data_IF_497252483496
#
_entry.id   IF_497252483496
#
_cell.length_a   1.000
_cell.length_b   1.000
_cell.length_c   1.000
_cell.angle_alpha   90.00
_cell.angle_beta   90.00
_cell.angle_gamma   90.00
#
_symmetry.space_group_name_H-M   'P 1'
#
loop_
_entity.id
_entity.type
_entity.pdbx_description
1 polymer ?
#
# COMPACT_ATOMS: atom_id res chain seq x y z
N UNK A 1 -14.21 -0.20 -18.48
CA UNK A 1 -12.64 -0.36 -18.52
C UNK A 1 -12.32 -1.67 -18.76
N UNK A 2 -11.50 -1.93 -19.60
CA UNK A 2 -11.15 -3.55 -19.34
C UNK A 2 -9.85 -4.46 -19.04
N UNK A 3 -9.73 -3.59 -17.93
CA UNK A 3 -8.75 -4.35 -16.73
C UNK A 3 -9.58 -5.32 -16.11
N UNK A 4 -8.95 -6.12 -16.15
CA UNK A 4 -10.06 -7.54 -15.34
C UNK A 4 -10.13 -7.05 -13.39
N UNK A 5 -8.97 -6.14 -13.15
CA UNK A 5 -8.91 -5.88 -11.64
C UNK A 5 -9.91 -4.75 -11.49
N UNK A 6 -11.14 -4.52 -12.57
CA UNK A 6 -12.27 -3.50 -12.04
C UNK A 6 -13.21 -4.20 -12.04
N UNK A 7 -14.26 -4.37 -11.22
CA UNK A 7 -15.64 -4.73 -11.01
C UNK A 7 -16.73 -4.34 -12.42
N UNK A 8 -15.77 -5.00 -13.18
CA UNK A 8 -17.32 -4.91 -14.82
C UNK A 8 -17.64 -3.97 -15.32
N UNK A 9 -17.47 -2.49 -15.01
CA UNK A 9 -17.68 -1.06 -15.15
C UNK A 9 -17.46 -0.93 -17.05
N UNK A 10 -18.34 -1.72 -17.71
CA UNK A 10 -17.54 -1.25 -18.98
C UNK A 10 -18.21 -0.48 -20.13
N UNK A 11 -18.90 0.39 -19.62
CA UNK A 11 -19.89 1.92 -20.23
C UNK A 11 -20.08 2.93 -18.99
N UNK A 12 -19.19 4.02 -19.49
CA UNK A 12 -19.37 5.15 -18.77
C UNK A 12 -20.02 6.35 -19.46
N UNK A 13 -21.52 6.71 -18.43
CA UNK A 13 -22.43 7.48 -19.62
C UNK A 13 -21.66 8.47 -19.35
N UNK A 14 -20.43 9.20 -19.07
CA UNK A 14 -19.84 10.65 -18.81
C UNK A 14 -18.14 10.45 -19.19
N UNK A 15 -17.98 11.11 -19.34
CA UNK A 15 -16.25 11.51 -19.08
C UNK A 15 -16.03 11.74 -17.75
N UNK A 16 -16.89 12.29 -17.38
CA UNK A 16 -16.30 12.63 -15.49
C UNK A 16 -16.57 11.06 -14.95
N UNK A 17 -17.58 10.14 -14.76
CA UNK A 17 -17.74 8.70 -14.66
C UNK A 17 -16.46 8.23 -14.92
N UNK A 18 -16.14 8.48 -16.31
CA UNK A 18 -15.03 7.22 -16.55
C UNK A 18 -13.36 7.83 -15.09
N UNK A 19 -13.38 9.62 -15.28
CA UNK A 19 -12.41 10.18 -14.59
C UNK A 19 -12.57 9.69 -13.09
N UNK A 20 -13.70 9.90 -12.71
CA UNK A 20 -13.96 9.57 -10.96
C UNK A 20 -13.20 7.83 -11.08
N UNK A 21 -14.12 6.63 -11.90
CA UNK A 21 -13.25 5.36 -11.97
C UNK A 21 -11.84 5.01 -11.99
N UNK A 22 -11.03 6.04 -12.92
CA UNK A 22 -9.70 6.03 -12.86
C UNK A 22 -9.53 6.90 -12.14
N UNK A 23 -9.50 7.41 -11.64
CA UNK A 23 -9.01 8.11 -9.98
C UNK A 23 -9.54 7.11 -8.68
N UNK A 24 -10.74 6.55 -8.85
CA UNK A 24 -10.47 5.78 -7.53
C UNK A 24 -9.97 4.33 -7.54
N UNK A 25 -10.45 3.96 -8.72
CA UNK A 25 -9.63 2.68 -8.86
C UNK A 25 -8.14 1.84 -10.04
N UNK A 26 -7.58 2.81 -10.38
CA UNK A 26 -6.26 2.95 -10.72
C UNK A 26 -5.56 4.37 -11.08
N UNK A 27 -5.80 5.09 -9.86
CA UNK A 27 -4.71 6.18 -9.41
C UNK A 27 -3.23 5.59 -8.99
N UNK A 28 -3.75 4.51 -8.09
CA UNK A 28 -2.82 3.85 -7.40
C UNK A 28 -2.36 2.33 -7.61
N UNK A 29 -2.35 1.90 -8.46
CA UNK A 29 -1.95 0.81 -9.23
C UNK A 29 -0.67 0.98 -8.91
N UNK A 30 0.17 -0.36 -8.64
CA UNK A 30 1.88 -0.90 -8.75
C UNK A 30 1.92 -1.44 -10.38
N UNK A 31 2.94 -0.92 -11.16
CA UNK A 31 3.00 -1.76 -12.21
C UNK A 31 3.53 -2.72 -12.43
N UNK A 32 4.21 -3.30 -11.87
CA UNK A 32 4.71 -4.60 -11.34
C UNK A 32 4.05 -5.58 -10.97
N UNK A 33 2.95 -5.41 -10.23
CA UNK A 33 2.00 -6.31 -9.88
C UNK A 33 0.60 -6.21 -9.80
N UNK A 34 0.20 -4.81 -10.35
CA UNK A 34 -0.72 -4.91 -11.00
C UNK A 34 -2.07 -4.48 -9.72
N UNK A 35 -1.24 -4.67 -8.49
CA UNK A 35 -2.31 -4.62 -7.19
C UNK A 35 -2.72 -3.04 -7.29
N UNK A 36 -4.03 -2.95 -6.78
CA UNK A 36 -4.41 -1.58 -6.22
C UNK A 36 -4.62 -0.91 -5.24
N UNK A 37 -3.87 0.48 -4.77
CA UNK A 37 -3.88 0.52 -3.27
C UNK A 37 -5.55 2.12 -2.78
N UNK A 38 -5.36 1.85 -1.65
CA UNK A 38 -6.19 3.02 -1.42
C UNK A 38 -5.49 4.66 -1.44
N UNK A 39 -4.55 4.40 -1.49
CA UNK A 39 -3.77 6.05 -1.75
C UNK A 39 -2.15 6.14 -2.03
N UNK A 40 -1.64 6.90 -2.36
CA UNK A 40 -0.23 6.87 -3.25
C UNK A 40 0.47 6.36 -1.98
N UNK A 41 0.85 6.66 -0.46
CA UNK A 41 1.81 6.38 0.59
C UNK A 41 1.58 5.11 0.74
N UNK A 42 0.45 4.09 0.43
CA UNK A 42 0.08 2.52 0.01
C UNK A 42 0.91 2.04 -0.91
N UNK A 43 1.07 2.67 -2.09
CA UNK A 43 1.30 2.35 -3.18
C UNK A 43 2.78 2.49 -3.05
N UNK A 44 3.45 3.38 -2.43
CA UNK A 44 5.03 3.95 -2.35
C UNK A 44 5.52 2.81 -1.26
N UNK A 45 5.02 2.65 -0.09
CA UNK A 45 5.41 1.53 0.62
C UNK A 45 5.34 -0.01 0.78
N UNK A 46 4.63 0.01 -0.06
CA UNK A 46 4.36 -1.73 -1.44
C UNK A 46 5.44 -1.74 -2.19
N UNK A 47 5.79 -0.83 -2.93
CA UNK A 47 6.91 -0.61 -4.25
C UNK A 47 8.17 -0.82 -3.34
N UNK A 48 8.51 0.34 -2.08
CA UNK A 48 9.57 -0.18 -0.93
C UNK A 48 9.90 -1.48 -0.39
N UNK A 49 8.57 -2.00 -0.28
CA UNK A 49 8.88 -3.24 0.66
C UNK A 49 8.84 -4.35 0.23
N UNK A 50 8.03 -4.30 -1.60
CA UNK A 50 8.02 -5.76 -2.14
C UNK A 50 9.09 -5.42 -3.67
N UNK A 51 9.07 -4.61 -3.72
CA UNK A 51 9.73 -4.39 -5.52
C UNK A 51 11.08 -4.04 -5.15
N UNK A 52 11.88 -2.86 -4.52
CA UNK A 52 13.06 -2.43 -4.53
C UNK A 52 13.94 -3.53 -3.95
N UNK A 53 15.08 -4.07 -4.60
CA UNK A 53 15.98 -4.59 -4.61
C UNK A 53 16.84 -4.52 -3.48
N UNK A 54 17.24 -3.00 -3.05
CA UNK A 54 17.82 -2.54 -1.79
C UNK A 54 17.63 -2.65 -0.86
N UNK A 55 16.06 -2.55 -0.63
CA UNK A 55 15.29 -2.33 0.46
C UNK A 55 15.36 -4.12 0.88
N UNK A 56 15.41 -5.14 -0.02
CA UNK A 56 15.78 -6.66 0.44
C UNK A 56 16.89 -6.56 0.92
N UNK A 57 18.06 -6.25 -0.04
CA UNK A 57 19.26 -6.14 0.73
C UNK A 57 19.53 -5.60 2.29
N UNK A 58 19.32 -4.75 2.41
CA UNK A 58 19.13 -3.82 4.06
C UNK A 58 18.58 -5.23 4.90
N UNK A 59 16.55 -5.63 4.37
CA UNK A 59 16.37 -6.43 5.01
C UNK A 59 17.39 -8.32 4.94
N UNK A 60 17.88 -8.37 4.43
CA UNK A 60 18.41 -9.52 4.67
C UNK A 60 19.99 -9.58 5.55
N UNK A 61 20.34 -7.74 5.32
CA UNK A 61 20.95 -7.60 6.74
C UNK A 61 20.68 -7.02 7.63
N UNK A 62 19.36 -7.32 8.29
CA UNK A 62 18.71 -7.15 9.44
C UNK A 62 18.84 -5.85 10.07
N UNK A 63 18.08 -4.80 8.92
CA UNK A 63 18.61 -3.73 9.38
C UNK A 63 16.78 -3.15 9.13
N UNK A 64 16.40 -2.06 10.22
CA UNK A 64 14.75 -1.68 10.18
C UNK A 64 14.49 -0.98 8.64
N UNK A 65 13.70 -1.86 7.80
CA UNK A 65 13.36 -1.36 6.69
C UNK A 65 11.27 -0.44 6.74
N UNK A 66 11.19 -1.41 7.66
CA UNK A 66 9.49 -1.30 8.14
C UNK A 66 9.45 -0.12 8.46
N UNK A 67 8.21 1.31 7.50
CA UNK A 67 8.24 2.47 7.90
C UNK A 67 7.02 2.30 8.66
N UNK A 68 6.58 2.78 9.36
CA UNK A 68 5.93 3.53 10.45
C UNK A 68 4.37 3.85 9.14
N UNK A 69 2.85 4.01 9.62
CA UNK A 69 1.88 4.23 8.56
C UNK A 69 1.45 5.60 9.06
N UNK A 70 1.76 5.88 10.07
CA UNK A 70 0.91 7.81 10.59
C UNK A 70 2.19 8.35 9.80
N UNK A 71 1.55 9.24 8.77
CA UNK A 71 2.73 10.68 8.92
C UNK A 71 3.17 11.64 9.83
N UNK A 72 4.83 11.79 9.81
CA UNK A 72 5.31 12.51 10.91
C UNK A 72 5.81 11.48 11.75
N UNK A 73 5.43 10.19 11.98
CA UNK A 73 6.47 9.03 12.22
C UNK A 73 7.70 8.40 11.72
N UNK A 74 8.38 8.73 12.36
CA UNK A 74 10.26 8.76 11.63
C UNK A 74 10.54 6.68 12.19
N UNK A 75 9.38 6.17 12.82
CA UNK A 75 9.67 4.77 13.45
C UNK A 75 10.02 3.72 12.32
N UNK A 76 11.44 3.48 12.23
CA UNK A 76 11.46 2.23 10.91
C UNK A 76 11.38 0.69 11.79
N UNK A 77 10.90 -0.26 11.80
CA UNK A 77 10.46 -1.41 12.30
C UNK A 77 11.67 -2.85 11.76
N UNK A 78 11.75 -3.65 12.40
CA UNK A 78 12.80 -4.62 12.36
C UNK A 78 11.62 -5.71 11.23
N UNK A 79 10.53 -5.74 11.55
CA UNK A 79 9.38 -6.85 11.01
C UNK A 79 8.28 -6.08 10.88
N UNK A 80 7.77 -6.97 9.94
CA UNK A 80 5.77 -6.12 10.04
C UNK A 80 5.29 -6.51 11.12
N UNK A 81 5.42 -7.45 11.89
CA UNK A 81 4.71 -7.96 13.44
C UNK A 81 5.17 -6.82 14.27
N UNK A 82 6.43 -6.28 14.88
CA UNK A 82 7.15 -4.99 15.23
C UNK A 82 6.29 -3.59 14.79
N UNK A 83 5.76 -3.62 13.55
CA UNK A 83 5.10 -2.45 12.70
C UNK A 83 4.06 -2.45 13.43
N UNK A 84 3.24 -3.40 13.15
CA UNK A 84 2.01 -3.33 13.82
C UNK A 84 1.58 -3.44 15.17
N UNK A 85 2.86 -4.29 16.05
CA UNK A 85 2.85 -3.60 17.58
C UNK A 85 3.10 -2.30 17.74
N UNK A 86 3.94 -1.81 17.07
CA UNK A 86 4.00 -0.27 17.63
C UNK A 86 2.78 0.85 16.83
N UNK A 87 1.96 0.25 15.92
CA UNK A 87 0.95 0.91 15.14
C UNK A 87 -0.02 1.24 16.68
N UNK A 88 -0.26 0.02 16.75
CA UNK A 88 -1.31 -0.58 18.20
C UNK A 88 -0.96 0.40 19.18
N UNK A 89 0.77 0.15 19.86
CA UNK A 89 0.55 0.32 21.31
C UNK A 89 1.31 1.81 21.40
N UNK A 90 1.48 2.86 20.48
CA UNK A 90 1.99 4.06 20.13
C UNK A 90 0.70 5.12 19.32
N UNK A 91 0.51 4.18 18.39
CA UNK A 91 -1.12 5.19 17.19
C UNK A 91 -2.26 4.54 17.42
N UNK A 92 -2.67 3.64 18.85
CA UNK A 92 -3.34 3.58 19.22
C UNK A 92 -4.59 2.57 17.77
N UNK A 93 -3.81 2.17 17.01
CA UNK A 93 -4.41 1.45 16.05
C UNK A 93 -5.49 0.58 16.59
N UNK A 94 -6.50 0.18 15.50
CA UNK A 94 -7.66 -0.98 16.00
C UNK A 94 -6.96 -2.28 15.70
N UNK A 95 -7.09 -2.64 16.76
CA UNK A 95 -6.18 -4.69 16.52
C UNK A 95 -6.87 -5.13 15.47
N UNK A 96 -8.17 -5.05 14.82
CA UNK A 96 -8.47 -5.21 13.31
C UNK A 96 -8.15 -5.06 12.06
N UNK A 97 -7.36 -3.58 12.16
CA UNK A 97 -6.96 -2.76 10.78
C UNK A 97 -5.86 -3.78 10.29
N UNK A 98 -6.52 -3.65 8.54
CA UNK A 98 -5.80 -4.93 7.62
C UNK A 98 -4.18 -4.29 7.66
N UNK A 99 -3.18 -4.85 8.57
CA UNK A 99 -2.21 -4.52 8.87
C UNK A 99 -1.14 -4.97 7.36
N UNK A 100 -1.96 -6.05 6.91
CA UNK A 100 -1.28 -6.33 5.15
C UNK A 100 -1.78 -5.77 4.14
N UNK A 101 -2.15 -4.42 4.02
CA UNK A 101 -2.66 -3.57 3.16
C UNK A 101 -0.93 -3.48 2.26
N UNK A 102 0.10 -3.00 2.94
CA UNK A 102 1.02 -3.04 1.53
C UNK A 102 1.65 -4.35 1.19
N UNK A 103 0.63 -5.08 1.39
CA UNK A 103 1.05 -6.37 0.86
C UNK A 103 -0.24 -6.72 -0.31
N UNK A 104 -1.22 -6.44 0.14
CA UNK A 104 -2.31 -6.72 -0.59
C UNK A 104 -2.84 -5.83 -1.42
N UNK A 105 -2.41 -4.55 -1.50
CA UNK A 105 -3.38 -3.79 -2.10
C UNK A 105 -4.52 -3.64 -1.06
#
# INVERSE_FOLDING_TARGET
>A
CHHGSCHGEKTFSSAAMYEHHFETNHRHICQTCKKAFPGEKWLILHIREIHDVLVRIQRERGERIYQCYVDGCDKLCMTPQKRRMHLIDKHHYPKHFNFSIVVTG
#
